data_IF_918836457621
#
_entry.id   IF_918836457621
#
_cell.length_a   1.000
_cell.length_b   1.000
_cell.length_c   1.000
_cell.angle_alpha   90.00
_cell.angle_beta   90.00
_cell.angle_gamma   90.00
#
_symmetry.space_group_name_H-M   'P 1'
#
loop_
_entity.id
_entity.type
_entity.pdbx_description
1 polymer ?
#
# COMPACT_ATOMS: atom_id res chain seq x y z
N UNK A 1 3.95 -11.63 -11.12
CA UNK A 1 2.22 -11.64 -11.84
C UNK A 1 1.80 -10.45 -11.63
N UNK A 2 1.99 -9.58 -10.58
CA UNK A 2 1.08 -8.10 -10.47
C UNK A 2 2.24 -7.11 -11.27
N UNK A 3 3.29 -7.44 -11.35
CA UNK A 3 4.01 -6.08 -12.04
C UNK A 3 3.31 -6.78 -13.66
N UNK A 4 3.12 -7.96 -14.19
CA UNK A 4 2.43 -8.68 -15.50
C UNK A 4 1.45 -8.31 -15.75
N UNK A 5 0.50 -8.22 -14.75
CA UNK A 5 -0.80 -7.96 -14.50
C UNK A 5 -0.75 -6.18 -14.85
N UNK A 6 -0.42 -5.41 -14.21
CA UNK A 6 -0.25 -4.00 -15.01
C UNK A 6 0.41 -3.37 -16.24
N UNK A 7 1.25 -4.47 -16.66
CA UNK A 7 1.80 -4.04 -18.23
C UNK A 7 0.69 -4.48 -19.06
N UNK A 8 -0.15 -5.65 -18.71
CA UNK A 8 -0.46 -5.84 -19.68
C UNK A 8 -2.50 -5.79 -19.00
N UNK A 9 -2.92 -4.86 -18.20
CA UNK A 9 -3.76 -4.38 -17.72
C UNK A 9 -5.17 -4.08 -18.44
N UNK A 10 -4.71 -3.01 -19.75
CA UNK A 10 -6.16 -2.73 -20.67
C UNK A 10 -6.43 -3.96 -21.33
N UNK A 11 -5.12 -5.10 -21.76
CA UNK A 11 -5.30 -6.05 -22.18
C UNK A 11 -6.58 -7.22 -21.77
N UNK A 12 -5.75 -7.04 -20.73
CA UNK A 12 -6.87 -8.31 -19.50
C UNK A 12 -8.02 -7.59 -19.10
N UNK A 13 -8.12 -6.07 -19.31
CA UNK A 13 -9.61 -5.77 -18.75
C UNK A 13 -10.15 -4.68 -19.80
N UNK A 14 -10.26 -4.63 -20.58
CA UNK A 14 -10.35 -3.97 -21.43
C UNK A 14 -10.42 -2.31 -21.50
N UNK A 15 -9.81 -1.65 -20.18
CA UNK A 15 -9.95 -0.41 -19.51
C UNK A 15 -8.75 -0.24 -19.18
N UNK A 16 -8.03 0.94 -19.91
CA UNK A 16 -6.47 1.52 -19.13
C UNK A 16 -6.00 2.26 -17.95
N UNK A 17 -5.38 2.12 -17.44
CA UNK A 17 -4.72 2.59 -16.25
C UNK A 17 -3.08 3.53 -16.64
N UNK A 18 -3.69 4.70 -15.53
CA UNK A 18 -2.15 5.20 -16.39
C UNK A 18 -0.94 5.27 -15.37
N UNK A 19 0.02 3.89 -16.16
CA UNK A 19 0.92 3.20 -15.15
C UNK A 19 2.65 3.79 -15.85
N UNK A 20 2.86 4.11 -15.34
CA UNK A 20 4.23 4.60 -16.12
C UNK A 20 5.20 3.48 -15.41
N UNK A 21 5.86 2.44 -16.62
CA UNK A 21 7.02 1.47 -16.18
C UNK A 21 8.81 1.93 -16.39
N UNK A 22 9.01 3.54 -15.46
CA UNK A 22 10.04 4.23 -15.50
C UNK A 22 11.27 3.07 -14.87
N UNK A 23 10.87 2.16 -14.28
CA UNK A 23 12.28 1.46 -13.09
C UNK A 23 11.62 1.92 -11.38
N UNK A 24 12.87 1.78 -10.88
CA UNK A 24 12.94 1.94 -9.50
C UNK A 24 14.37 2.58 -9.21
N UNK A 25 14.68 3.29 -8.49
CA UNK A 25 16.06 2.91 -8.10
C UNK A 25 15.84 2.97 -6.40
N UNK A 26 16.74 1.51 -5.71
CA UNK A 26 16.95 1.92 -4.56
C UNK A 26 18.34 1.99 -3.87
N UNK A 27 18.23 3.27 -2.66
CA UNK A 27 19.88 3.84 -2.68
C UNK A 27 19.76 3.23 -1.36
N UNK A 28 21.24 2.63 -1.08
CA UNK A 28 21.91 2.50 0.50
C UNK A 28 23.01 3.13 0.23
N UNK A 29 23.26 3.97 1.58
CA UNK A 29 24.45 4.83 2.02
C UNK A 29 25.30 3.77 2.65
N UNK A 30 25.05 3.11 3.32
CA UNK A 30 25.84 2.02 4.61
C UNK A 30 25.77 0.92 4.86
N UNK A 31 26.82 0.18 5.00
CA UNK A 31 27.60 -1.44 4.07
C UNK A 31 25.94 -1.95 5.06
N UNK A 32 25.91 -1.76 6.17
CA UNK A 32 24.58 -2.45 6.52
C UNK A 32 23.17 -2.65 5.55
N UNK A 33 22.97 -1.64 4.68
CA UNK A 33 21.81 -1.30 3.54
C UNK A 33 22.67 -1.84 2.45
N UNK A 34 23.76 -1.94 2.59
CA UNK A 34 24.48 -2.53 1.22
C UNK A 34 24.02 -4.03 1.26
N UNK A 35 24.38 -4.65 2.11
CA UNK A 35 23.63 -5.97 2.79
C UNK A 35 22.45 -6.81 2.38
N UNK A 36 21.53 -5.41 2.24
CA UNK A 36 20.08 -5.64 1.95
C UNK A 36 19.80 -5.64 0.59
N UNK A 37 20.67 -4.84 -0.23
CA UNK A 37 20.25 -4.54 -1.34
C UNK A 37 20.61 -6.18 -2.23
N UNK A 38 22.07 -6.92 -1.41
CA UNK A 38 22.42 -7.80 -2.23
C UNK A 38 21.44 -9.25 -2.11
N UNK A 39 20.62 -8.97 -0.58
CA UNK A 39 19.68 -10.20 -0.48
C UNK A 39 18.49 -9.46 -1.54
N UNK A 40 18.08 -8.82 -1.68
CA UNK A 40 17.35 -8.01 -2.77
C UNK A 40 17.80 -8.66 -4.21
N UNK A 41 18.92 -8.39 -4.59
CA UNK A 41 19.53 -9.22 -5.45
C UNK A 41 18.99 -10.62 -6.02
N UNK A 42 19.64 -11.30 -5.11
CA UNK A 42 19.68 -13.01 -4.74
C UNK A 42 17.68 -12.95 -5.13
N UNK A 43 17.26 -12.20 -4.05
CA UNK A 43 15.50 -12.66 -4.43
C UNK A 43 14.59 -12.28 -5.57
N UNK A 44 15.26 -11.53 -6.17
CA UNK A 44 14.75 -10.85 -7.63
C UNK A 44 15.38 -12.00 -8.84
N UNK A 45 16.60 -12.59 -9.06
CA UNK A 45 16.98 -13.56 -9.51
C UNK A 45 16.59 -14.92 -9.40
N UNK A 46 15.86 -15.36 -7.88
CA UNK A 46 15.51 -16.44 -7.62
C UNK A 46 14.04 -16.93 -8.19
N UNK A 47 13.42 -15.69 -8.63
CA UNK A 47 12.05 -15.17 -9.34
C UNK A 47 12.44 -14.75 -10.64
N UNK A 48 13.37 -15.13 -11.51
CA UNK A 48 13.27 -14.32 -12.72
C UNK A 48 13.68 -12.76 -13.09
N UNK A 49 13.27 -11.85 -12.76
CA UNK A 49 13.61 -10.65 -12.29
C UNK A 49 14.90 -10.16 -12.09
N UNK A 50 14.87 -9.01 -13.24
CA UNK A 50 16.29 -8.30 -13.90
C UNK A 50 16.31 -7.00 -12.42
N UNK A 51 17.69 -7.03 -11.89
CA UNK A 51 17.90 -6.22 -11.42
C UNK A 51 19.32 -5.47 -12.30
N UNK A 52 20.06 -4.29 -11.52
CA UNK A 52 21.27 -3.74 -12.16
C UNK A 52 21.46 -2.64 -11.00
N UNK A 53 22.98 -2.81 -10.84
CA UNK A 53 23.70 -1.82 -10.23
C UNK A 53 23.63 -0.33 -11.09
N UNK A 54 24.06 0.23 -10.27
CA UNK A 54 24.58 1.98 -11.25
C UNK A 54 25.51 2.48 -10.50
N UNK A 55 25.99 3.15 -11.45
CA UNK A 55 27.02 3.95 -10.59
C UNK A 55 26.36 5.26 -10.23
N UNK A 56 26.56 5.65 -9.52
CA UNK A 56 26.51 7.73 -9.15
C UNK A 56 26.18 8.30 -9.99
N UNK A 57 27.16 8.74 -11.35
CA UNK A 57 26.53 9.06 -12.46
C UNK A 57 25.97 8.51 -13.43
N UNK A 58 25.80 7.79 -13.47
CA UNK A 58 24.54 6.66 -14.55
C UNK A 58 22.97 7.23 -13.44
N UNK A 59 23.20 6.73 -12.25
CA UNK A 59 21.52 7.37 -11.33
C UNK A 59 21.38 8.74 -11.43
N UNK A 60 22.39 9.59 -11.67
CA UNK A 60 22.24 11.08 -11.51
C UNK A 60 21.70 11.50 -13.10
N UNK A 61 22.06 10.81 -14.34
CA UNK A 61 21.51 11.02 -15.41
C UNK A 61 19.93 10.50 -15.57
N UNK A 62 19.53 9.47 -15.11
CA UNK A 62 18.35 8.85 -14.79
C UNK A 62 17.54 10.41 -14.11
N UNK A 63 18.07 10.99 -13.12
CA UNK A 63 17.44 11.62 -11.60
C UNK A 63 18.35 12.95 -11.61
N UNK A 64 18.01 13.89 -12.50
CA UNK A 64 19.29 15.39 -12.32
C UNK A 64 18.41 15.70 -11.20
N UNK A 65 17.81 15.72 -10.79
CA UNK A 65 17.07 16.44 -9.28
C UNK A 65 17.93 16.05 -8.14
N UNK A 66 18.34 14.66 -8.18
CA UNK A 66 18.91 13.73 -7.47
C UNK A 66 20.39 14.42 -6.78
N UNK A 67 21.09 14.41 -5.55
CA UNK A 67 22.11 14.58 -5.12
C UNK A 67 22.88 12.83 -4.19
N UNK A 68 23.76 12.57 -4.67
CA UNK A 68 24.08 11.63 -3.93
C UNK A 68 26.15 11.55 -3.52
N UNK A 69 26.21 11.51 -2.77
CA UNK A 69 27.79 10.96 -2.33
C UNK A 69 28.33 9.66 -3.19
N UNK A 70 29.99 9.43 -3.52
CA UNK A 70 30.49 8.64 -4.44
C UNK A 70 30.01 7.11 -3.69
N UNK A 71 30.08 6.98 -2.60
CA UNK A 71 30.14 6.21 -1.96
C UNK A 71 28.72 5.13 -2.10
N UNK A 72 27.65 5.43 -2.18
CA UNK A 72 26.42 5.78 -2.50
C UNK A 72 26.05 3.93 -3.44
N UNK A 73 25.54 3.12 -2.89
CA UNK A 73 24.98 2.12 -3.82
C UNK A 73 23.61 2.08 -4.11
N UNK A 74 23.55 1.67 -5.57
CA UNK A 74 22.11 1.99 -6.26
C UNK A 74 21.91 0.54 -6.80
N UNK A 75 20.63 0.52 -6.67
CA UNK A 75 20.19 -1.02 -7.40
C UNK A 75 18.85 -0.37 -8.32
N UNK A 76 19.42 -0.14 -9.29
CA UNK A 76 17.62 -0.37 -10.52
C UNK A 76 16.91 -1.58 -10.63
N UNK A 77 15.03 -1.40 -10.37
CA UNK A 77 14.56 -2.66 -11.12
C UNK A 77 13.72 -1.97 -11.82
N UNK A 78 14.28 -2.35 -13.33
CA UNK A 78 13.63 -1.55 -14.06
C UNK A 78 12.29 -2.17 -14.83
N UNK A 79 11.18 -3.01 -14.00
CA UNK A 79 9.83 -3.38 -14.16
C UNK A 79 9.38 -2.45 -12.91
N UNK A 80 9.64 -1.88 -12.06
CA UNK A 80 8.98 -1.27 -11.24
C UNK A 80 8.25 0.42 -11.98
N UNK A 81 7.60 0.69 -11.13
CA UNK A 81 6.76 1.79 -12.00
C UNK A 81 5.90 2.44 -11.12
N UNK A 82 5.09 3.16 -11.41
CA UNK A 82 4.36 3.87 -10.29
C UNK A 82 2.67 3.99 -11.61
N UNK A 83 1.45 4.15 -10.67
CA UNK A 83 0.18 4.42 -11.54
C UNK A 83 -0.53 5.15 -10.48
N UNK A 84 -1.16 6.21 -11.21
CA UNK A 84 -2.31 7.16 -10.15
C UNK A 84 -3.55 6.03 -9.20
N UNK A 85 -3.48 5.92 -7.91
CA UNK A 85 -4.52 4.49 -7.57
C UNK A 85 -5.81 4.63 -7.52
N UNK A 86 -5.95 6.32 -8.15
CA UNK A 86 -7.68 6.49 -8.21
C UNK A 86 -8.06 5.50 -10.02
N UNK A 87 -7.43 5.66 -10.58
CA UNK A 87 -7.45 5.57 -12.05
C UNK A 87 -7.53 3.72 -12.13
N UNK A 88 -7.07 3.49 -10.79
CA UNK A 88 -6.87 1.70 -11.28
C UNK A 88 -8.35 1.10 -10.40
N UNK A 89 -8.25 1.84 -9.33
CA UNK A 89 -9.86 1.66 -8.58
C UNK A 89 -10.88 1.59 -9.61
N UNK A 90 -10.84 3.04 -10.15
CA UNK A 90 -11.89 3.02 -11.48
C UNK A 90 -12.06 2.07 -12.60
N UNK A 91 -11.33 2.04 -12.84
CA UNK A 91 -10.70 0.51 -14.10
C UNK A 91 -10.88 -0.48 -13.35
N UNK A 92 -10.74 -1.02 -12.35
CA UNK A 92 -11.31 -2.31 -11.81
C UNK A 92 -12.99 -2.55 -11.16
N UNK A 93 -13.40 -1.49 -10.73
CA UNK A 93 -14.78 -1.22 -10.97
C UNK A 93 -15.10 -1.35 -12.32
N UNK A 94 -15.17 -1.06 -13.58
CA UNK A 94 -15.67 -1.16 -14.54
C UNK A 94 -15.19 -2.40 -15.16
N UNK A 95 -14.36 -3.13 -15.05
CA UNK A 95 -14.07 -4.02 -15.52
C UNK A 95 -15.25 -4.88 -15.22
N UNK A 96 -15.27 -5.06 -13.31
CA UNK A 96 -16.01 -5.41 -12.43
C UNK A 96 -17.89 -5.50 -13.25
N UNK A 97 -17.96 -4.69 -14.04
CA UNK A 97 -19.42 -4.23 -13.94
C UNK A 97 -19.48 -4.98 -15.66
N UNK A 98 -18.54 -4.57 -16.52
CA UNK A 98 -18.28 -5.30 -17.63
C UNK A 98 -19.10 -7.10 -17.72
N UNK A 99 -18.37 -7.49 -16.38
CA UNK A 99 -18.27 -8.58 -16.02
C UNK A 99 -19.51 -8.92 -15.13
N UNK A 100 -20.42 -7.90 -15.09
CA UNK A 100 -21.94 -8.01 -14.33
C UNK A 100 -21.80 -7.81 -12.79
N UNK A 101 -20.91 -7.21 -12.41
CA UNK A 101 -20.93 -6.86 -10.96
C UNK A 101 -21.66 -5.23 -10.99
N UNK A 102 -22.19 -5.29 -9.79
CA UNK A 102 -22.99 -3.87 -9.68
C UNK A 102 -22.04 -3.31 -8.65
N UNK A 103 -21.91 -2.14 -8.53
CA UNK A 103 -20.98 -1.15 -7.91
C UNK A 103 -22.33 -0.19 -7.25
N UNK A 104 -22.58 -0.20 -5.77
CA UNK A 104 -23.33 0.57 -4.82
C UNK A 104 -22.72 1.58 -4.24
N UNK A 105 -22.40 2.77 -5.01
CA UNK A 105 -21.87 3.86 -3.82
C UNK A 105 -22.61 4.78 -3.13
N UNK A 106 -22.52 5.15 -2.60
CA UNK A 106 -23.20 5.94 -1.07
C UNK A 106 -24.29 4.94 -0.41
N UNK A 107 -23.89 3.47 -0.60
CA UNK A 107 -24.44 2.21 0.39
C UNK A 107 -23.52 2.26 1.26
N UNK A 108 -23.91 2.75 2.57
CA UNK A 108 -23.07 2.11 3.99
C UNK A 108 -23.45 0.57 3.96
N UNK A 109 -22.42 -0.46 4.50
CA UNK A 109 -22.53 -1.78 5.25
C UNK A 109 -22.86 -1.53 6.58
N UNK A 110 -23.97 -2.26 7.24
CA UNK A 110 -24.60 -1.45 8.78
C UNK A 110 -23.83 -2.74 9.75
N UNK A 111 -24.38 -3.70 8.60
CA UNK A 111 -23.95 -5.15 9.72
C UNK A 111 -23.75 -6.43 8.64
N UNK A 112 -23.57 -7.71 9.37
CA UNK A 112 -23.43 -8.74 8.26
C UNK A 112 -24.18 -10.03 9.12
N UNK A 113 -25.45 -9.82 8.49
CA UNK A 113 -26.22 -11.30 8.79
C UNK A 113 -26.02 -12.14 8.86
N UNK A 114 -26.44 -13.00 10.17
CA UNK A 114 -25.47 -14.65 10.66
C UNK A 114 -26.57 -15.61 10.70
N UNK A 115 -26.26 -16.71 10.62
CA UNK A 115 -27.05 -17.42 10.87
C UNK A 115 -26.86 -19.01 11.24
N UNK A 116 -26.34 -19.48 12.38
CA UNK A 116 -25.49 -20.90 12.88
C UNK A 116 -24.13 -21.30 12.03
N UNK A 117 -24.05 -19.67 12.60
CA UNK A 117 -22.25 -19.60 11.92
C UNK A 117 -22.12 -19.55 10.64
N UNK A 118 -23.16 -19.16 10.12
CA UNK A 118 -22.90 -18.50 8.41
C UNK A 118 -23.44 -17.42 8.26
N UNK A 119 -22.91 -16.72 7.10
CA UNK A 119 -23.20 -15.29 6.31
C UNK A 119 -24.31 -15.67 5.75
N UNK A 120 -25.45 -14.87 5.99
CA UNK A 120 -26.56 -14.83 5.15
C UNK A 120 -27.17 -13.53 4.36
N UNK A 121 -26.07 -12.75 4.23
CA UNK A 121 -26.63 -11.38 4.06
C UNK A 121 -25.38 -10.00 4.52
N UNK A 122 -25.90 -9.07 4.10
CA UNK A 122 -25.39 -7.72 4.84
C UNK A 122 -26.90 -6.89 4.89
N UNK A 123 -26.59 -6.29 5.83
CA UNK A 123 -27.61 -4.61 6.47
C UNK A 123 -26.83 -3.62 5.28
N UNK A 124 -27.55 -3.11 4.90
CA UNK A 124 -26.95 -1.69 4.15
C UNK A 124 -28.07 -0.34 4.31
N UNK A 125 -27.52 0.45 3.90
CA UNK A 125 -28.38 1.83 4.22
C UNK A 125 -29.59 1.54 3.49
N UNK A 126 -29.80 1.19 1.76
CA UNK A 126 -30.50 0.81 1.50
C UNK A 126 -31.88 -0.06 1.17
N UNK A 127 -31.45 -2.01 2.45
CA UNK A 127 -32.05 -2.40 2.88
C UNK A 127 -30.88 -3.53 2.83
N UNK A 128 -31.54 -4.59 2.71
CA UNK A 128 -30.83 -6.17 3.20
C UNK A 128 -30.64 -6.44 1.25
N UNK A 129 -28.96 -7.29 1.72
CA UNK A 129 -28.69 -7.99 0.03
C UNK A 129 -28.35 -8.95 1.06
N UNK A 130 -29.32 -10.15 0.06
CA UNK A 130 -28.87 -11.74 0.59
C UNK A 130 -27.47 -12.10 0.03
N UNK A 131 -26.72 -13.49 0.75
CA UNK A 131 -25.40 -13.72 0.06
C UNK A 131 -25.31 -14.61 0.80
N UNK A 132 -24.63 -15.56 0.70
CA UNK A 132 -23.86 -16.57 1.46
C UNK A 132 -22.15 -16.26 1.64
N UNK A 133 -21.95 -15.21 1.07
CA UNK A 133 -20.31 -14.66 0.82
C UNK A 133 -20.39 -13.99 0.80
N UNK A 134 -19.40 -13.17 1.85
CA UNK A 134 -19.00 -11.40 1.92
C UNK A 134 -17.52 -11.51 1.99
N UNK A 135 -16.77 -10.56 1.21
CA UNK A 135 -15.55 -10.09 1.28
C UNK A 135 -15.62 -8.93 1.79
N UNK A 136 -15.11 -9.01 3.21
CA UNK A 136 -14.41 -7.82 3.85
C UNK A 136 -13.04 -6.75 3.49
N UNK A 137 -13.34 -6.04 2.32
CA UNK A 137 -12.52 -5.44 2.22
C UNK A 137 -12.12 -3.79 2.14
N UNK A 138 -12.61 -3.61 3.48
CA UNK A 138 -13.34 -2.05 4.36
C UNK A 138 -11.72 -1.42 4.21
N UNK A 139 -10.48 -1.51 3.75
CA UNK A 139 -9.29 -0.95 4.49
C UNK A 139 -9.12 -0.36 5.57
N UNK A 140 -8.92 0.50 6.44
CA UNK A 140 -9.00 1.48 7.27
C UNK A 140 -9.85 1.11 8.11
N UNK A 141 -11.53 0.73 7.81
CA UNK A 141 -12.64 0.53 8.40
C UNK A 141 -13.08 -1.09 8.46
N UNK A 142 -11.69 -2.20 8.50
CA UNK A 142 -11.71 -3.50 8.41
C UNK A 142 -12.10 -3.50 9.72
N UNK A 143 -11.31 -3.43 11.04
CA UNK A 143 -11.57 -3.56 12.29
C UNK A 143 -12.76 -3.02 12.27
N UNK A 144 -12.64 -1.49 12.13
CA UNK A 144 -14.17 -1.51 13.02
C UNK A 144 -15.65 -1.92 12.55
N UNK A 145 -15.86 -2.54 11.09
CA UNK A 145 -16.62 -3.11 11.09
C UNK A 145 -16.38 -4.63 11.61
N UNK A 146 -15.24 -4.97 11.68
CA UNK A 146 -15.10 -6.63 12.61
C UNK A 146 -15.88 -6.75 13.74
N UNK A 147 -15.49 -5.59 14.70
CA UNK A 147 -16.30 -5.69 16.02
C UNK A 147 -17.13 -5.34 16.17
N UNK A 148 -18.48 -4.36 14.77
CA UNK A 148 -19.66 -4.41 15.02
C UNK A 148 -19.92 -5.97 14.34
N UNK A 149 -19.29 -7.00 14.63
CA UNK A 149 -20.36 -8.08 14.31
C UNK A 149 -19.23 -9.19 14.77
N UNK A 150 -18.19 -9.03 16.08
CA UNK A 150 -17.96 -9.40 17.08
C UNK A 150 -16.89 -9.84 17.01
N UNK A 151 -16.12 -9.96 16.10
CA UNK A 151 -14.62 -10.23 15.28
C UNK A 151 -13.30 -9.21 15.73
N UNK A 152 -12.25 -9.88 16.06
CA UNK A 152 -11.32 -9.62 16.17
C UNK A 152 -10.15 -9.43 15.59
N UNK A 153 -10.41 -8.30 14.37
CA UNK A 153 -9.70 -8.44 13.03
C UNK A 153 -8.21 -7.53 13.34
N UNK A 154 -7.26 -8.09 13.60
CA UNK A 154 -5.81 -7.53 14.23
C UNK A 154 -4.98 -7.02 13.01
N UNK A 155 -5.92 -5.62 12.95
CA UNK A 155 -5.29 -4.80 11.89
C UNK A 155 -5.46 -2.92 12.74
N UNK A 156 -4.71 -2.06 12.05
CA UNK A 156 -4.69 -0.67 12.55
C UNK A 156 -4.26 0.11 11.41
N UNK A 157 -5.18 0.69 11.54
CA UNK A 157 -4.59 2.13 10.21
C UNK A 157 -3.77 3.18 10.92
N UNK A 158 -2.53 3.61 10.35
CA UNK A 158 -1.55 4.41 10.19
C UNK A 158 -1.83 5.61 9.26
N UNK A 159 -1.16 6.22 10.16
CA UNK A 159 -1.41 7.65 9.17
C UNK A 159 -0.27 7.94 8.31
N UNK A 160 -0.17 8.15 6.65
CA UNK A 160 0.97 8.30 5.97
C UNK A 160 0.85 9.58 5.71
N UNK A 161 1.60 10.69 5.07
CA UNK A 161 1.58 11.69 4.52
C UNK A 161 2.61 12.12 3.88
N UNK A 162 2.91 12.46 2.99
CA UNK A 162 3.50 13.11 1.56
C UNK A 162 3.00 14.20 0.90
N UNK A 163 4.44 14.85 0.47
CA UNK A 163 3.76 16.29 -0.53
C UNK A 163 4.08 16.49 -1.70
N UNK A 164 3.23 17.13 -2.63
CA UNK A 164 3.73 17.72 -4.00
C UNK A 164 4.47 19.04 -4.13
N UNK A 165 5.31 18.82 -4.83
CA UNK A 165 6.14 20.53 -5.15
C UNK A 165 5.49 21.17 -6.70
N UNK A 166 5.21 22.40 -6.91
CA UNK A 166 5.28 23.12 -7.89
C UNK A 166 6.47 22.20 -9.13
N UNK A 167 6.17 22.19 -10.36
CA UNK A 167 7.32 22.22 -11.45
C UNK A 167 8.32 22.28 -11.57
N UNK A 168 9.70 21.45 -11.47
CA UNK A 168 11.27 21.71 -11.33
C UNK A 168 11.33 21.44 -12.77
N UNK A 169 12.32 21.87 -13.70
CA UNK A 169 13.27 22.04 -14.53
C UNK A 169 14.36 20.99 -14.66
N UNK A 170 14.41 20.07 -13.13
CA UNK A 170 15.23 19.15 -12.73
C UNK A 170 15.03 17.57 -12.69
N UNK A 171 13.65 17.84 -12.91
CA UNK A 171 12.34 16.68 -12.95
C UNK A 171 12.07 16.38 -14.61
N UNK A 172 12.41 15.03 -14.40
CA UNK A 172 12.29 14.24 -15.84
C UNK A 172 10.77 14.06 -15.58
N UNK A 173 9.93 13.80 -16.67
CA UNK A 173 8.49 13.40 -16.96
C UNK A 173 9.29 11.48 -16.61
N UNK A 174 10.24 11.25 -17.31
CA UNK A 174 10.55 9.70 -17.34
C UNK A 174 11.37 9.11 -16.50
N UNK A 175 11.52 9.98 -15.20
CA UNK A 175 12.89 9.81 -14.31
C UNK A 175 12.31 8.22 -13.47
N UNK A 176 12.68 7.21 -13.17
CA UNK A 176 12.99 5.88 -12.10
C UNK A 176 12.18 6.75 -10.59
N UNK A 177 10.99 5.89 -9.80
CA UNK A 177 10.94 5.93 -8.45
C UNK A 177 12.57 6.10 -7.85
N UNK A 178 12.40 6.93 -6.72
CA UNK A 178 13.82 7.13 -5.80
C UNK A 178 13.70 6.63 -4.71
N UNK A 179 14.20 5.37 -3.88
CA UNK A 179 13.70 4.95 -2.78
C UNK A 179 15.28 4.89 -1.62
N UNK A 180 15.51 5.77 -0.79
CA UNK A 180 16.32 6.24 -0.19
C UNK A 180 16.27 5.47 1.21
N UNK A 181 17.41 4.73 1.55
CA UNK A 181 16.80 3.53 2.61
C UNK A 181 16.61 4.03 4.08
N UNK A 182 18.00 4.89 4.20
CA UNK A 182 18.21 5.08 5.67
C UNK A 182 17.42 6.23 6.18
N UNK A 183 16.90 7.15 5.27
CA UNK A 183 16.25 8.17 5.91
C UNK A 183 14.58 7.72 5.82
N UNK A 184 14.40 6.26 5.11
CA UNK A 184 13.20 5.96 4.74
C UNK A 184 12.10 7.08 3.45
N UNK A 185 13.10 7.63 2.83
CA UNK A 185 12.13 8.49 1.51
C UNK A 185 11.92 8.01 0.62
N UNK A 186 11.04 8.26 -0.07
CA UNK A 186 10.57 7.41 -1.44
C UNK A 186 10.49 9.47 -2.13
N UNK A 187 10.93 9.33 -3.68
CA UNK A 187 10.86 10.48 -4.71
C UNK A 187 10.23 9.73 -5.69
N UNK A 188 9.12 10.88 -6.36
CA UNK A 188 8.65 10.01 -8.33
C UNK A 188 7.98 11.61 -8.57
N UNK A 189 8.68 11.33 -10.09
CA UNK A 189 7.89 12.76 -10.75
C UNK A 189 6.74 12.66 -10.52
N UNK A 190 5.73 14.00 -10.43
CA UNK A 190 4.26 14.22 -10.28
C UNK A 190 3.80 15.82 -10.88
N UNK A 191 4.06 15.66 -12.25
CA UNK A 191 3.21 16.86 -12.80
C UNK A 191 4.47 17.66 -12.57
N UNK A 192 5.37 17.40 -13.21
CA UNK A 192 6.54 18.11 -13.74
C UNK A 192 7.63 18.18 -12.27
N UNK A 193 6.88 18.55 -11.03
CA UNK A 193 7.25 18.46 -9.87
C UNK A 193 7.73 17.29 -9.02
N UNK A 194 8.03 16.97 -7.97
CA UNK A 194 8.17 16.23 -6.90
C UNK A 194 7.29 15.58 -6.01
N UNK A 195 7.03 14.53 -6.15
CA UNK A 195 5.83 13.71 -4.93
C UNK A 195 7.19 13.03 -3.94
N UNK A 196 6.67 13.72 -2.81
CA UNK A 196 8.05 12.83 -1.73
C UNK A 196 6.89 12.28 -0.26
N UNK A 197 7.42 11.52 0.13
CA UNK A 197 7.38 10.90 0.92
C UNK A 197 8.14 9.87 1.88
N UNK A 198 7.90 9.43 2.95
CA UNK A 198 8.75 8.91 3.84
C UNK A 198 7.89 7.91 4.61
N UNK A 199 8.70 7.10 5.32
CA UNK A 199 8.61 6.53 6.89
C UNK A 199 9.31 6.48 7.51
N UNK A 200 8.68 6.46 9.38
CA UNK A 200 9.63 6.57 10.19
C UNK A 200 9.28 7.95 10.88
N UNK A 201 9.01 8.60 10.29
CA UNK A 201 8.06 9.77 10.63
C UNK A 201 7.09 10.15 11.52
N UNK A 202 7.23 9.75 13.10
CA UNK A 202 6.41 10.39 13.86
C UNK A 202 5.02 8.73 13.71
N UNK A 203 5.32 7.19 13.96
CA UNK A 203 4.25 6.80 13.49
C UNK A 203 2.86 6.81 14.22
N UNK A 204 2.04 7.42 13.30
CA UNK A 204 0.70 7.23 14.74
C UNK A 204 -0.92 6.78 14.18
N UNK A 205 -1.27 5.76 14.86
CA UNK A 205 -2.52 5.10 14.69
C UNK A 205 -3.61 5.26 14.99
N UNK A 206 -5.04 5.01 14.50
CA UNK A 206 -5.98 5.41 14.67
C UNK A 206 -6.85 4.29 14.92
N UNK A 207 -7.94 4.69 16.03
CA UNK A 207 -9.19 3.79 16.29
C UNK A 207 -9.84 4.42 15.09
N UNK A 208 -10.43 3.36 14.07
CA UNK A 208 -11.84 4.04 13.30
C UNK A 208 -12.90 4.89 14.29
N UNK A 209 -13.27 3.67 15.12
CA UNK A 209 -14.34 4.19 15.86
C UNK A 209 -14.60 6.06 16.57
N UNK A 210 -13.09 6.28 16.92
CA UNK A 210 -13.26 7.70 17.48
C UNK A 210 -13.63 8.51 16.70
N UNK A 211 -13.78 8.83 14.95
CA UNK A 211 -13.79 9.17 14.02
C UNK A 211 -15.71 9.51 13.75
N UNK A 212 -15.89 10.70 13.72
CA UNK A 212 -17.25 10.55 12.97
C UNK A 212 -17.92 9.70 11.58
N UNK A 213 -19.39 9.68 11.82
CA UNK A 213 -19.48 8.76 10.57
C UNK A 213 -19.59 8.89 9.27
N UNK A 214 -19.36 10.15 9.16
CA UNK A 214 -19.22 10.79 7.95
C UNK A 214 -17.81 11.32 7.30
N UNK A 215 -16.78 11.06 8.51
CA UNK A 215 -15.51 10.83 8.09
C UNK A 215 -14.96 10.30 6.98
N UNK A 216 -14.29 11.40 6.28
CA UNK A 216 -13.91 11.35 5.00
C UNK A 216 -12.18 11.71 4.77
N UNK A 217 -11.44 10.58 4.73
CA UNK A 217 -9.99 10.56 4.37
C UNK A 217 -9.08 12.33 4.25
N UNK A 218 -10.07 13.12 3.42
CA UNK A 218 -9.20 14.62 3.54
C UNK A 218 -9.26 15.39 4.47
N UNK A 219 -10.33 15.08 5.42
CA UNK A 219 -10.51 15.51 6.69
C UNK A 219 -9.62 15.18 7.82
N UNK A 220 -8.69 14.05 7.90
CA UNK A 220 -7.25 13.95 8.38
C UNK A 220 -6.50 14.80 8.79
N UNK A 221 -6.55 15.00 9.88
CA UNK A 221 -5.69 15.94 10.54
C UNK A 221 -4.02 15.65 9.57
N UNK A 222 -3.31 17.43 9.59
CA UNK A 222 -2.01 16.99 8.82
C UNK A 222 -1.35 17.41 10.50
N UNK A 223 -0.04 16.49 10.54
CA UNK A 223 1.30 16.61 10.92
C UNK A 223 2.25 17.49 10.55
N UNK A 224 2.33 18.62 10.91
CA UNK A 224 3.29 19.54 10.15
C UNK A 224 5.01 18.88 10.46
N UNK A 225 4.81 18.77 11.70
CA UNK A 225 6.42 18.12 12.43
C UNK A 225 6.23 17.23 11.55
N UNK A 226 5.42 16.21 11.26
CA UNK A 226 6.25 14.77 10.26
C UNK A 226 6.58 15.60 8.53
N UNK A 227 5.74 16.74 8.41
CA UNK A 227 6.36 16.87 7.29
C UNK A 227 7.80 17.85 7.00
N UNK A 228 7.94 18.81 8.24
CA UNK A 228 9.24 19.27 8.54
C UNK A 228 10.32 18.44 8.56
N UNK A 229 10.22 17.42 9.28
CA UNK A 229 11.15 16.13 9.60
C UNK A 229 11.54 15.40 8.51
N UNK A 230 10.59 15.08 7.68
CA UNK A 230 10.68 14.88 6.56
C UNK A 230 10.89 15.36 5.31
N UNK A 231 10.77 16.75 5.17
CA UNK A 231 11.26 17.72 4.36
C UNK A 231 13.16 17.66 4.61
N UNK A 232 13.20 18.14 6.05
CA UNK A 232 14.94 18.50 6.16
C UNK A 232 15.59 17.06 5.87
N UNK A 233 15.18 16.00 6.10
CA UNK A 233 15.60 14.61 5.73
C UNK A 233 15.51 14.85 4.27
N UNK A 234 14.89 14.98 3.08
CA UNK A 234 15.28 14.98 2.02
C UNK A 234 15.69 15.81 1.20
N UNK A 235 16.07 17.18 1.69
CA UNK A 235 17.30 18.62 1.39
C UNK A 235 18.65 17.60 0.85
N UNK A 236 19.10 16.98 1.63
CA UNK A 236 20.59 16.39 1.08
C UNK A 236 20.54 15.65 0.08
N UNK A 237 19.17 14.85 -0.31
CA UNK A 237 19.37 14.64 -1.30
C UNK A 237 18.71 15.25 -3.16
N UNK A 238 17.72 16.22 -2.83
CA UNK A 238 17.03 16.69 -3.58
C UNK A 238 17.27 18.07 -2.82
N UNK A 239 18.10 19.01 -3.28
CA UNK A 239 18.21 20.37 -3.09
C UNK A 239 17.38 21.38 -3.14
N UNK A 240 16.78 21.17 -4.39
CA UNK A 240 15.89 21.81 -5.51
C UNK A 240 14.95 22.33 -4.88
N UNK A 241 14.61 21.28 -3.31
CA UNK A 241 13.38 21.68 -2.35
C UNK A 241 13.08 22.58 -1.93
N UNK A 242 14.44 23.38 -1.56
CA UNK A 242 14.63 24.61 -0.19
C UNK A 242 13.92 25.74 -1.32
N UNK A 243 13.93 25.74 -2.30
CA UNK A 243 13.47 26.72 -3.28
C UNK A 243 11.93 26.36 -4.32
N UNK A 244 11.34 25.67 -3.88
CA UNK A 244 10.89 24.88 -5.02
C UNK A 244 9.23 25.29 -3.50
N UNK A 245 8.19 25.62 -3.74
CA UNK A 245 6.70 25.66 -3.00
C UNK A 245 6.45 24.44 -3.26
N UNK A 246 5.57 23.93 -1.95
CA UNK A 246 5.03 22.53 -1.78
C UNK A 246 3.37 23.14 -2.22
N UNK A 247 2.97 22.13 -2.87
CA UNK A 247 1.74 22.75 -3.94
C UNK A 247 0.22 22.36 -2.94
N UNK A 248 0.79 20.88 -2.68
CA UNK A 248 -0.21 19.76 -2.27
C UNK A 248 0.56 18.93 -1.27
N UNK A 249 -0.25 18.69 -0.25
CA UNK A 249 -0.28 18.02 0.76
C UNK A 249 -1.15 16.70 1.43
N UNK A 250 -0.59 15.95 0.93
CA UNK A 250 -1.60 14.25 0.83
C UNK A 250 -1.58 13.48 1.71
N UNK A 251 -2.80 12.76 2.62
CA UNK A 251 -2.66 12.07 3.99
C UNK A 251 -3.51 10.86 3.47
N UNK A 252 -2.88 9.77 4.31
CA UNK A 252 -3.99 8.35 3.98
C UNK A 252 -3.83 7.95 5.03
N UNK A 253 -4.40 6.35 5.14
CA UNK A 253 -4.58 5.50 6.32
C UNK A 253 -4.45 4.26 5.87
N UNK A 254 -3.07 3.67 5.46
CA UNK A 254 -3.04 2.51 4.97
C UNK A 254 -3.25 1.47 6.31
N UNK A 255 -3.53 0.25 6.07
CA UNK A 255 -3.98 -0.39 7.18
C UNK A 255 -2.60 -1.41 7.36
N UNK A 256 -1.99 -1.50 8.65
CA UNK A 256 -1.47 -2.45 8.86
C UNK A 256 -1.56 -3.53 9.43
N UNK A 257 -0.89 -5.08 9.15
CA UNK A 257 -0.82 -5.77 9.91
C UNK A 257 0.52 -5.57 11.35
N UNK A 258 0.30 -6.69 12.54
CA UNK A 258 2.14 -6.79 13.31
C UNK A 258 2.97 -6.95 12.78
N UNK A 259 2.79 -7.56 11.51
CA UNK A 259 3.95 -8.49 10.57
C UNK A 259 4.12 -7.57 9.64
N UNK A 260 3.21 -6.84 9.08
CA UNK A 260 3.28 -6.26 7.78
C UNK A 260 2.83 -6.58 6.64
N UNK A 261 2.05 -8.12 6.79
CA UNK A 261 1.69 -8.72 5.79
C UNK A 261 0.74 -8.77 5.60
N UNK A 262 -0.05 -8.60 4.48
CA UNK A 262 -1.39 -8.33 3.83
C UNK A 262 -2.39 -9.93 5.11
N UNK A 263 -3.54 -9.74 4.58
CA UNK A 263 -4.67 -10.67 4.81
C UNK A 263 -5.66 -10.60 4.13
N UNK A 264 -6.07 -11.97 3.73
CA UNK A 264 -6.42 -12.99 2.01
C UNK A 264 -6.97 -13.79 2.49
N UNK A 265 -8.11 -14.58 3.75
CA UNK A 265 -8.74 -15.37 4.55
C UNK A 265 -10.00 -15.78 4.76
N UNK A 266 -10.34 -16.92 4.69
CA UNK A 266 -11.46 -16.83 5.57
C UNK A 266 -11.49 -16.70 6.80
N UNK A 267 -12.62 -16.42 8.10
CA UNK A 267 -12.78 -16.31 9.11
C UNK A 267 -12.83 -17.47 10.07
N UNK A 268 -12.66 -18.11 11.04
CA UNK A 268 -12.80 -19.01 11.42
C UNK A 268 -13.93 -18.86 12.33
N UNK A 269 -14.69 -20.06 12.57
CA UNK A 269 -16.15 -20.00 13.04
C UNK A 269 -17.54 -18.87 12.21
N UNK A 270 -16.77 -18.83 11.81
CA UNK A 270 -18.15 -17.55 10.34
C UNK A 270 -17.81 -18.43 8.87
N UNK A 271 -18.49 -19.50 8.33
CA UNK A 271 -18.60 -19.73 7.20
C UNK A 271 -19.02 -18.44 6.35
N UNK A 272 -18.30 -18.63 4.95
CA UNK A 272 -18.63 -17.30 4.16
C UNK A 272 -18.31 -16.08 4.45
N UNK A 273 -17.97 -15.31 5.60
CA UNK A 273 -16.93 -14.20 5.57
C UNK A 273 -15.53 -14.53 4.84
N UNK A 274 -14.66 -13.73 4.33
CA UNK A 274 -13.62 -13.37 3.97
C UNK A 274 -12.97 -12.20 4.44
N UNK A 275 -11.84 -12.06 4.89
CA UNK A 275 -11.26 -10.95 4.88
C UNK A 275 -10.57 -10.41 4.29
N UNK A 276 -9.93 -9.26 3.18
CA UNK A 276 -8.96 -8.71 2.42
C UNK A 276 -8.57 -7.29 2.94
N UNK A 277 -7.26 -7.28 3.51
CA UNK A 277 -6.91 -6.34 4.62
C UNK A 277 -5.34 -6.38 4.42
N UNK A 278 -4.85 -4.93 5.25
CA UNK A 278 -4.11 -5.21 5.79
C UNK A 278 -2.97 -5.09 4.63
N UNK A 279 -2.67 -4.22 3.43
CA UNK A 279 -2.51 -4.37 2.68
C UNK A 279 -1.38 -3.36 2.64
N UNK A 280 -0.86 -3.10 3.81
CA UNK A 280 0.11 -1.78 4.73
C UNK A 280 -0.17 -0.77 3.55
N UNK A 281 1.32 -0.50 3.30
CA UNK A 281 1.68 0.77 2.00
C UNK A 281 1.63 0.09 0.84
N UNK A 282 1.35 -1.49 0.33
CA UNK A 282 1.61 -2.04 -1.02
C UNK A 282 0.18 -2.26 -1.55
N UNK A 283 -1.12 -1.59 -1.39
CA UNK A 283 -2.56 -2.01 -2.05
C UNK A 283 -2.58 -2.01 -3.04
N UNK A 284 -1.62 -1.10 -3.83
CA UNK A 284 -2.13 -0.97 -5.43
C UNK A 284 -1.41 -1.75 -6.02
N UNK A 285 0.24 -1.93 -5.45
CA UNK A 285 0.78 -3.24 -6.38
C UNK A 285 0.50 -4.60 -5.98
N UNK A 286 -0.13 -4.52 -4.82
CA UNK A 286 -0.61 -6.06 -4.49
C UNK A 286 -1.90 -6.92 -4.60
N UNK A 287 -2.51 -5.43 -5.32
CA UNK A 287 -4.03 -5.49 -5.72
C UNK A 287 -4.44 -6.98 -6.61
N UNK A 288 -3.69 -7.16 -7.64
CA UNK A 288 -4.31 -8.22 -8.39
C UNK A 288 -3.44 -9.69 -8.01
N UNK A 289 -2.83 -9.32 -7.44
CA UNK A 289 -2.37 -11.17 -6.73
C UNK A 289 -3.28 -11.34 -5.32
N UNK A 290 -3.92 -10.43 -4.17
CA UNK A 290 -4.75 -10.70 -3.24
C UNK A 290 -5.76 -10.89 -4.07
N UNK A 291 -6.40 -10.14 -4.95
CA UNK A 291 -7.76 -10.15 -5.63
C UNK A 291 -7.68 -11.58 -6.25
N UNK A 292 -6.78 -12.00 -6.55
CA UNK A 292 -7.03 -13.16 -7.05
C UNK A 292 -6.93 -14.65 -6.50
N UNK A 293 -6.08 -14.72 -5.42
CA UNK A 293 -6.44 -15.43 -4.11
C UNK A 293 -7.93 -14.80 -3.46
N UNK A 294 -8.33 -13.89 -3.31
CA UNK A 294 -9.87 -14.05 -3.03
C UNK A 294 -10.98 -14.32 -3.82
N UNK A 295 -11.05 -14.29 -4.91
CA UNK A 295 -11.27 -14.91 -6.10
C UNK A 295 -11.42 -16.81 -6.12
N UNK A 296 -10.34 -16.89 -5.91
CA UNK A 296 -10.39 -18.36 -5.77
C UNK A 296 -10.48 -18.97 -4.21
N UNK A 297 -10.75 -18.27 -3.10
CA UNK A 297 -11.16 -18.51 -1.68
C UNK A 297 -12.36 -18.56 -2.28
N UNK A 298 -13.03 -17.58 -2.80
CA UNK A 298 -14.91 -17.00 -3.22
C UNK A 298 -14.96 -18.43 -4.17
N UNK A 299 -15.03 -18.62 -4.67
CA UNK A 299 -15.63 -19.90 -6.15
C UNK A 299 -14.66 -21.03 -5.78
N UNK A 300 -14.02 -21.53 -4.30
CA UNK A 300 -13.82 -23.25 -3.99
C UNK A 300 -12.57 -23.49 -4.49
N UNK A 301 -11.57 -22.72 -5.56
CA UNK A 301 -10.97 -23.26 -6.89
C UNK A 301 -9.75 -23.11 -5.91
N UNK A 302 -8.90 -24.35 -6.10
CA UNK A 302 -7.12 -24.48 -5.28
C UNK A 302 -6.69 -23.09 -5.51
N UNK A 303 -6.04 -22.65 -4.25
CA UNK A 303 -5.38 -21.26 -4.40
C UNK A 303 -4.14 -21.52 -5.42
N UNK A 304 -4.44 -20.50 -6.02
CA UNK A 304 -3.01 -20.45 -7.44
C UNK A 304 -1.92 -20.09 -6.49
N UNK A 305 -1.80 -19.43 -4.87
CA UNK A 305 -0.27 -19.75 -4.42
C UNK A 305 -0.30 -20.17 -2.81
N UNK A 306 0.54 -20.39 -2.35
CA UNK A 306 0.57 -21.12 -0.80
C UNK A 306 0.15 -19.67 0.40
N UNK A 307 -1.04 -19.54 0.62
CA UNK A 307 -1.89 -18.29 1.16
C UNK A 307 -1.64 -18.33 2.98
N UNK A 308 -1.31 -19.53 3.28
CA UNK A 308 -1.34 -19.56 4.77
C UNK A 308 -0.72 -18.92 5.57
N UNK A 309 0.22 -17.96 5.12
CA UNK A 309 0.97 -16.74 5.77
C UNK A 309 0.25 -15.50 5.45
N UNK A 310 -1.17 -15.50 4.99
CA UNK A 310 -1.73 -14.49 4.63
C UNK A 310 -3.69 -14.78 5.46
N UNK A 311 -2.98 -16.08 6.50
CA UNK A 311 -4.63 -16.18 7.10
C UNK A 311 -4.63 -15.13 8.56
N UNK A 312 -6.06 -14.38 8.46
CA UNK A 312 -6.35 -13.84 9.92
C UNK A 312 -5.92 -14.36 11.11
N UNK A 313 -5.63 -15.78 11.38
CA UNK A 313 -5.96 -16.58 12.79
C UNK A 313 -4.17 -16.77 12.64
N UNK A 314 -3.49 -16.28 12.34
CA UNK A 314 -2.06 -16.48 12.40
C UNK A 314 -1.38 -15.72 13.49
N UNK A 315 -1.85 -15.14 13.94
CA UNK A 315 -1.79 -13.79 15.25
C UNK A 315 -2.23 -14.67 16.56
N UNK A 316 -3.43 -15.89 16.49
CA UNK A 316 -3.96 -16.43 17.55
C UNK A 316 -4.23 -14.75 18.59
N UNK A 317 -4.34 -15.18 19.67
CA UNK A 317 -4.45 -14.18 20.96
C UNK A 317 -3.17 -12.86 20.94
N UNK A 318 -2.48 -13.42 20.29
CA UNK A 318 -1.01 -12.44 20.77
C UNK A 318 -1.25 -10.61 21.05
N UNK A 319 -1.70 -10.41 19.96
CA UNK A 319 -2.42 -8.77 19.71
C UNK A 319 -3.82 -8.56 19.62
N UNK A 320 -4.59 -9.62 20.77
CA UNK A 320 -5.94 -9.15 21.21
C UNK A 320 -5.79 -7.83 22.46
N UNK A 321 -4.84 -7.43 22.95
CA UNK A 321 -4.63 -6.29 23.77
C UNK A 321 -4.34 -5.00 22.09
N UNK A 322 -5.23 -4.28 22.60
CA UNK A 322 -5.21 -2.95 21.40
C UNK A 322 -3.75 -2.17 21.51
N UNK A 323 -3.42 -1.92 22.74
CA UNK A 323 -2.13 -1.00 23.10
C UNK A 323 -0.82 -1.70 22.34
N UNK A 324 -0.86 -3.32 22.81
CA UNK A 324 0.28 -3.91 22.00
C UNK A 324 -0.02 -3.63 20.31
N UNK A 325 -1.74 -4.30 19.57
CA UNK A 325 -1.18 -4.17 18.32
C UNK A 325 -0.73 -3.01 17.72
N UNK A 326 -1.46 -1.69 18.27
CA UNK A 326 -0.77 -0.16 17.72
C UNK A 326 0.18 -0.21 17.86
N UNK A 327 1.12 -0.52 18.61
CA UNK A 327 2.73 -0.41 18.72
C UNK A 327 3.16 -1.01 17.83
N UNK A 328 2.88 -2.67 17.86
CA UNK A 328 3.57 -3.35 16.77
C UNK A 328 3.35 -3.07 15.03
N UNK A 329 2.23 -2.80 14.78
CA UNK A 329 1.68 -1.78 13.84
C UNK A 329 2.91 -0.91 13.23
N UNK A 330 2.62 0.22 14.21
CA UNK A 330 2.88 1.18 14.66
C UNK A 330 4.67 1.20 13.96
N UNK A 331 5.39 -0.15 14.64
CA UNK A 331 6.72 -0.29 14.58
C UNK A 331 7.01 -0.67 13.41
N UNK A 332 5.98 -1.62 12.27
CA UNK A 332 6.52 -2.22 11.26
C UNK A 332 6.13 -0.70 10.44
N UNK A 333 5.23 -0.02 10.20
CA UNK A 333 5.44 1.37 9.40
C UNK A 333 6.33 2.11 9.55
N UNK A 334 7.06 2.16 11.05
CA UNK A 334 8.00 2.97 10.75
C UNK A 334 9.84 2.40 10.40
N UNK A 335 9.30 0.81 10.36
CA UNK A 335 10.52 0.57 9.39
C UNK A 335 10.52 0.30 8.35
N UNK A 336 9.69 0.25 7.69
CA UNK A 336 9.35 0.32 5.98
C UNK A 336 10.28 -0.32 5.03
N UNK A 337 11.40 0.24 5.25
CA UNK A 337 12.43 0.30 4.37
C UNK A 337 13.53 -0.57 4.81
N UNK A 338 13.66 -0.72 6.55
CA UNK A 338 14.41 -1.20 7.20
C UNK A 338 14.23 -3.07 7.78
N UNK A 339 13.67 -3.58 7.41
CA UNK A 339 13.21 -4.75 8.08
C UNK A 339 12.27 -5.63 6.90
N UNK A 340 11.96 -4.93 5.56
CA UNK A 340 11.52 -6.29 4.72
C UNK A 340 12.65 -7.45 4.05
N UNK A 341 13.18 -8.57 4.46
CA UNK A 341 13.47 -9.18 3.80
C UNK A 341 13.19 -10.88 4.01
#
# INVERSE_FOLDING_TARGET
>A
YCADFFENFEDRTGHAVDFHQYGSLRIALTEAYVADLEQRVEAAKSIGQKTHYLSVPEALKLVPSLRLEPTARILLSPRDGFVEPRSVAVAYAAAAIDHGARVLTGTAVEDILTSGGRVRGVQTSIGVIETERVVLAAGAWTRLLGERFGLNIQVVPVRHQLYVTAPLSSVREDQPIVRITEPQLYARQHMGGLMVGGYGYRPMSFKMGDFPEDFEIPALSADHIYYQEMHEAALPFFPDLEKVPIVEQRRGLPTMAPDGQSIASNIEGLDGLIVASACSVGGVHHSPGIGRIVADIVTDRPKWLPADGLSAARFGSEFDNNRHLREACEAVYARMYRDKI
#
